data_IF_761104194596
#
_entry.id   IF_761104194596
#
_cell.length_a   1.000
_cell.length_b   1.000
_cell.length_c   1.000
_cell.angle_alpha   90.00
_cell.angle_beta   90.00
_cell.angle_gamma   90.00
#
_symmetry.space_group_name_H-M   'P 1'
#
loop_
_entity.id
_entity.type
_entity.pdbx_description
1 polymer ?
#
# COMPACT_ATOMS: atom_id res chain seq x y z
N UNK A 1 17.05 -47.26 19.88
CA UNK A 1 18.25 -46.00 19.67
C UNK A 1 17.12 -45.16 19.50
N UNK A 2 16.75 -44.06 19.51
CA UNK A 2 15.84 -42.79 19.09
C UNK A 2 16.35 -42.16 17.86
N UNK A 3 15.40 -41.92 17.26
CA UNK A 3 15.09 -41.25 15.73
C UNK A 3 14.30 -40.53 16.06
N UNK A 4 13.73 -39.81 16.70
CA UNK A 4 13.18 -38.96 16.55
C UNK A 4 13.41 -37.78 15.29
N UNK A 5 13.12 -37.60 13.86
CA UNK A 5 13.50 -36.58 13.14
C UNK A 5 12.36 -35.07 13.46
N UNK A 6 13.16 -34.40 13.26
CA UNK A 6 12.17 -32.80 14.09
C UNK A 6 11.11 -32.53 12.68
N UNK A 7 9.90 -32.29 12.94
CA UNK A 7 9.17 -30.87 12.36
C UNK A 7 10.04 -30.01 12.51
N UNK A 8 10.31 -28.82 11.38
CA UNK A 8 10.83 -27.93 11.69
C UNK A 8 10.07 -26.83 10.59
N UNK A 9 9.13 -25.82 11.50
CA UNK A 9 8.60 -24.33 11.17
C UNK A 9 8.39 -24.41 9.04
N UNK A 10 6.98 -24.75 9.25
CA UNK A 10 6.37 -24.32 8.57
C UNK A 10 5.10 -23.13 8.59
N UNK A 11 5.21 -22.74 10.20
CA UNK A 11 4.16 -22.22 11.02
C UNK A 11 3.97 -21.12 10.51
N UNK A 12 5.46 -20.19 9.73
CA UNK A 12 6.02 -19.06 10.53
C UNK A 12 5.27 -18.53 8.94
N UNK A 13 5.54 -18.62 7.92
CA UNK A 13 5.43 -18.31 6.89
C UNK A 13 3.39 -18.35 6.16
N UNK A 14 3.10 -18.98 7.01
CA UNK A 14 1.43 -19.17 6.95
C UNK A 14 0.63 -18.38 7.13
N UNK A 15 1.05 -17.84 9.10
CA UNK A 15 0.69 -17.15 9.53
C UNK A 15 0.74 -15.65 9.28
N UNK A 16 1.79 -15.40 8.41
CA UNK A 16 2.36 -13.78 7.82
C UNK A 16 1.39 -13.99 6.55
N UNK A 17 1.38 -14.73 5.62
CA UNK A 17 0.42 -14.64 4.82
C UNK A 17 -1.07 -14.48 4.91
N UNK A 18 -1.51 -15.34 6.26
CA UNK A 18 -2.97 -15.32 6.45
C UNK A 18 -3.41 -13.56 6.89
N UNK A 19 -2.35 -12.83 7.60
CA UNK A 19 -2.35 -11.44 8.36
C UNK A 19 -2.67 -10.34 7.32
N UNK A 20 -1.28 -10.92 6.00
CA UNK A 20 -1.47 -10.10 4.80
C UNK A 20 -2.82 -9.82 3.79
N UNK A 21 -3.30 -11.22 3.72
CA UNK A 21 -4.60 -11.48 3.75
C UNK A 21 -5.68 -11.06 4.29
N UNK A 22 -6.11 -11.14 5.52
CA UNK A 22 -6.62 -10.50 6.52
C UNK A 22 -7.48 -8.95 6.01
N UNK A 23 -5.80 -8.11 6.00
CA UNK A 23 -5.29 -6.34 5.56
C UNK A 23 -5.75 -6.29 4.21
N UNK A 24 -5.82 -7.16 3.51
CA UNK A 24 -6.18 -6.66 1.80
C UNK A 24 -8.21 -7.10 2.30
N UNK A 25 -8.47 -8.04 2.45
CA UNK A 25 -9.90 -7.86 2.50
C UNK A 25 -10.54 -6.98 3.62
N UNK A 26 -10.34 -6.77 4.24
CA UNK A 26 -10.64 -5.12 5.34
C UNK A 26 -10.31 -4.32 4.13
N UNK A 27 -9.14 -4.17 3.26
CA UNK A 27 -9.19 -2.69 2.47
C UNK A 27 -10.36 -3.19 1.46
N UNK A 28 -10.39 -3.92 0.77
CA UNK A 28 -11.89 -4.39 -0.57
C UNK A 28 -12.95 -4.01 0.13
N UNK A 29 -13.48 -4.74 1.57
CA UNK A 29 -14.49 -4.35 2.09
C UNK A 29 -14.91 -2.82 2.52
N UNK A 30 -13.77 -1.80 2.46
CA UNK A 30 -13.90 -0.51 3.21
C UNK A 30 -14.12 0.14 2.31
N UNK A 31 -13.87 -0.28 1.09
CA UNK A 31 -13.50 0.95 -0.71
C UNK A 31 -14.95 0.27 -1.10
N UNK A 32 -15.35 -0.94 -1.10
CA UNK A 32 -16.65 -1.77 -1.74
C UNK A 32 -17.46 -1.14 -1.00
N UNK A 33 -18.03 -0.88 -0.07
CA UNK A 33 -18.87 -0.45 1.11
C UNK A 33 -19.21 1.01 0.94
N UNK A 34 -17.94 2.09 0.87
CA UNK A 34 -17.96 3.62 0.84
C UNK A 34 -18.16 3.98 -0.14
N UNK A 35 -17.88 3.44 -1.68
CA UNK A 35 -17.99 3.84 -2.94
C UNK A 35 -19.26 3.18 -3.22
N UNK A 36 -20.43 2.46 -3.08
CA UNK A 36 -21.11 1.79 -3.07
C UNK A 36 -21.38 1.48 -5.04
N UNK A 37 -20.17 0.49 -4.91
CA UNK A 37 -20.30 0.40 -6.57
C UNK A 37 -21.04 -0.53 -6.66
N UNK A 38 -21.63 -0.37 -8.25
CA UNK A 38 -22.38 -1.71 -9.16
C UNK A 38 -21.91 -2.82 -9.58
N UNK A 39 -22.45 -3.94 -10.09
CA UNK A 39 -21.55 -5.19 -10.30
C UNK A 39 -21.23 -4.39 -10.85
N UNK A 40 -21.65 -3.60 -12.24
CA UNK A 40 -20.76 -3.22 -13.50
C UNK A 40 -19.42 -2.97 -13.39
N UNK A 41 -19.71 -1.62 -12.68
CA UNK A 41 -18.40 -0.87 -11.88
C UNK A 41 -17.35 -1.79 -11.40
N UNK A 42 -17.95 -2.38 -9.95
CA UNK A 42 -16.45 -3.08 -9.92
C UNK A 42 -15.98 -4.20 -10.61
N UNK A 43 -16.78 -4.62 -11.43
CA UNK A 43 -15.89 -5.11 -12.57
C UNK A 43 -14.56 -4.81 -13.19
N UNK A 44 -14.89 -3.42 -13.62
CA UNK A 44 -14.25 -2.59 -14.13
C UNK A 44 -13.01 -1.90 -13.20
N UNK A 45 -13.49 -1.43 -11.80
CA UNK A 45 -12.95 -0.56 -11.13
C UNK A 45 -12.04 -1.33 -10.83
N UNK A 46 -11.60 -2.71 -9.88
CA UNK A 46 -11.00 -3.81 -9.19
C UNK A 46 -9.54 -3.57 -10.10
N UNK A 47 -9.51 -4.17 -11.41
CA UNK A 47 -8.25 -4.13 -12.13
C UNK A 47 -7.22 -3.01 -12.28
N UNK A 48 -8.05 -1.63 -12.45
CA UNK A 48 -7.10 -0.31 -12.39
C UNK A 48 -6.58 -0.15 -10.69
N UNK A 49 -7.75 -0.39 -9.70
CA UNK A 49 -7.50 0.07 -8.33
C UNK A 49 -6.44 -1.04 -7.71
N UNK A 50 -6.15 -2.33 -8.51
CA UNK A 50 -4.91 -3.23 -7.68
C UNK A 50 -3.27 -3.00 -8.53
N UNK A 51 -3.71 -2.27 -10.13
CA UNK A 51 -2.69 -1.71 -10.47
C UNK A 51 -1.97 -0.21 -9.72
N UNK A 52 -3.11 0.71 -9.86
CA UNK A 52 -2.49 2.15 -8.67
C UNK A 52 -2.19 1.66 -7.01
N UNK A 53 -2.81 0.66 -6.98
CA UNK A 53 -2.37 0.75 -5.53
C UNK A 53 -1.04 -0.62 -5.49
N UNK A 54 -0.62 -1.52 -6.07
CA UNK A 54 1.01 -1.83 -6.47
C UNK A 54 1.90 -0.97 -6.53
N UNK A 55 1.59 -0.29 -7.86
CA UNK A 55 2.49 1.18 -7.85
C UNK A 55 3.20 1.95 -7.04
N UNK A 56 1.72 2.59 -6.39
CA UNK A 56 1.86 3.62 -5.28
C UNK A 56 2.70 2.81 -4.11
N UNK A 57 2.37 1.57 -3.87
CA UNK A 57 3.01 1.20 -2.70
C UNK A 57 4.49 0.80 -2.71
N UNK A 58 4.85 0.61 -3.86
CA UNK A 58 6.44 0.69 -4.47
C UNK A 58 7.26 2.08 -4.54
N UNK A 59 6.59 2.88 -4.80
CA UNK A 59 7.15 4.40 -4.77
C UNK A 59 7.12 4.77 -2.76
N UNK A 60 5.91 3.91 -2.38
CA UNK A 60 6.29 4.62 -0.89
C UNK A 60 6.87 3.38 0.12
N UNK A 61 7.38 2.22 -0.71
CA UNK A 61 8.32 1.11 -0.23
C UNK A 61 9.70 1.94 -0.25
N UNK A 62 9.99 2.79 -1.72
CA UNK A 62 11.17 3.49 -1.63
C UNK A 62 11.41 4.07 -0.68
N UNK A 63 10.55 5.26 -0.74
CA UNK A 63 10.65 6.71 0.17
C UNK A 63 11.54 6.11 1.98
N UNK A 64 10.01 4.72 2.65
CA UNK A 64 10.53 4.26 3.52
C UNK A 64 11.77 3.62 3.56
N UNK A 65 12.16 3.07 2.81
CA UNK A 65 13.89 3.11 2.69
C UNK A 65 14.91 3.13 3.16
N UNK A 66 14.97 5.00 2.19
CA UNK A 66 15.41 5.90 2.46
C UNK A 66 15.50 6.69 3.55
N UNK A 67 13.96 6.40 4.47
CA UNK A 67 14.29 7.52 5.31
C UNK A 67 14.34 6.56 6.31
N UNK A 68 14.07 5.28 6.40
CA UNK A 68 14.52 4.19 7.84
C UNK A 68 16.09 4.23 7.47
N UNK A 69 16.70 4.31 6.21
CA UNK A 69 18.21 4.06 6.76
C UNK A 69 18.81 5.09 7.27
N UNK A 70 18.47 6.28 7.61
CA UNK A 70 18.96 7.86 8.32
C UNK A 70 19.03 7.44 9.92
N UNK A 71 18.35 6.32 10.08
CA UNK A 71 18.34 5.85 11.94
C UNK A 71 19.66 5.19 12.32
N UNK A 72 20.76 4.70 10.86
CA UNK A 72 22.08 4.83 11.55
C UNK A 72 23.22 5.93 12.06
N UNK A 73 24.07 5.79 12.83
CA UNK A 73 25.12 6.97 12.75
C UNK A 73 26.16 6.99 11.93
N UNK A 74 26.11 6.58 11.02
CA UNK A 74 27.72 6.50 9.95
C UNK A 74 26.69 7.45 8.34
N UNK A 75 25.74 8.02 8.36
CA UNK A 75 25.49 8.85 7.62
C UNK A 75 26.12 10.07 6.70
N UNK A 76 26.91 9.97 5.74
CA UNK A 76 27.54 11.15 5.02
C UNK A 76 26.42 12.28 5.02
N UNK A 77 27.05 13.69 5.15
CA UNK A 77 26.19 14.78 4.75
C UNK A 77 25.35 14.92 2.60
N UNK A 78 26.64 13.77 2.12
CA UNK A 78 26.47 14.16 0.62
C UNK A 78 25.30 12.66 0.28
N UNK A 79 25.40 11.97 0.62
CA UNK A 79 24.17 10.70 0.57
C UNK A 79 22.70 11.40 1.03
N UNK A 80 22.89 12.21 2.25
CA UNK A 80 21.63 12.95 2.75
C UNK A 80 21.32 13.63 2.09
N UNK A 81 22.09 14.47 1.32
CA UNK A 81 21.53 15.30 0.06
C UNK A 81 21.07 14.82 -0.86
N UNK A 82 21.61 13.56 -1.98
CA UNK A 82 21.22 12.87 -2.59
C UNK A 82 19.84 12.10 -2.23
N UNK A 83 19.75 11.50 -1.23
CA UNK A 83 18.31 10.84 -0.27
C UNK A 83 17.12 11.77 -0.24
N UNK A 84 17.54 12.83 0.44
CA UNK A 84 16.53 14.39 -0.16
C UNK A 84 15.82 14.58 -1.71
N UNK A 85 16.78 14.77 -2.65
CA UNK A 85 16.58 14.92 -4.12
C UNK A 85 15.69 13.71 -4.45
N UNK A 86 16.10 12.33 -3.97
CA UNK A 86 15.55 10.72 -4.11
C UNK A 86 14.29 11.25 -3.82
N UNK A 87 13.60 11.38 -2.68
CA UNK A 87 12.43 11.31 -1.91
C UNK A 87 11.74 11.96 -2.54
N UNK A 88 12.32 13.36 -3.14
CA UNK A 88 11.23 14.51 -4.05
C UNK A 88 10.82 14.20 -5.07
N UNK A 89 11.80 13.74 -6.09
CA UNK A 89 11.55 12.78 -7.23
C UNK A 89 10.45 11.56 -6.92
N UNK A 90 10.82 10.98 -5.33
CA UNK A 90 9.18 10.10 -5.49
C UNK A 90 8.14 10.05 -5.18
N UNK A 91 7.81 11.51 -4.68
CA UNK A 91 7.02 12.16 -4.57
C UNK A 91 6.09 12.66 -5.82
N UNK A 92 7.11 13.06 -6.75
CA UNK A 92 6.86 13.68 -7.93
C UNK A 92 6.18 12.44 -9.01
N UNK A 93 6.68 11.57 -8.61
CA UNK A 93 5.98 10.39 -9.42
C UNK A 93 5.00 9.59 -8.84
N UNK A 94 4.81 9.98 -7.38
CA UNK A 94 3.48 9.50 -6.68
C UNK A 94 2.11 10.34 -7.02
N UNK A 95 2.14 11.80 -7.40
CA UNK A 95 1.55 12.94 -8.07
C UNK A 95 1.18 12.51 -9.43
N UNK A 96 2.60 12.55 -10.14
CA UNK A 96 2.02 11.82 -11.50
C UNK A 96 1.26 10.47 -11.82
N UNK A 97 1.74 9.76 -10.97
CA UNK A 97 0.72 8.40 -10.80
C UNK A 97 -0.41 8.92 -10.31
N UNK A 98 -1.12 9.79 -9.42
CA UNK A 98 -2.13 10.03 -8.57
C UNK A 98 -3.36 10.68 -10.12
N UNK A 99 -2.62 11.86 -10.94
CA UNK A 99 -3.04 12.00 -12.31
C UNK A 99 -3.15 11.54 -13.20
N UNK A 100 -2.64 10.38 -13.57
CA UNK A 100 -2.76 9.28 -14.59
C UNK A 100 -3.96 8.16 -14.07
N UNK A 101 -3.70 8.25 -13.11
CA UNK A 101 -5.35 7.18 -12.84
C UNK A 101 -6.29 7.62 -12.30
N UNK A 102 -6.50 8.98 -11.98
CA UNK A 102 -7.91 9.91 -11.41
C UNK A 102 -9.00 10.10 -13.11
N UNK A 103 -7.77 9.77 -13.80
CA UNK A 103 -8.46 10.12 -15.12
C UNK A 103 -9.59 8.46 -15.61
N UNK A 104 -8.92 7.84 -15.44
CA UNK A 104 -8.76 6.05 -15.72
C UNK A 104 -9.62 5.91 -14.25
N UNK A 105 -9.82 6.22 -13.50
CA UNK A 105 -10.95 6.37 -12.31
C UNK A 105 -12.45 6.99 -12.57
N UNK A 106 -12.21 8.17 -13.46
CA UNK A 106 -13.52 8.49 -13.45
C UNK A 106 -14.27 7.88 -14.71
N UNK A 107 -13.62 7.55 -15.75
CA UNK A 107 -14.46 6.68 -16.50
C UNK A 107 -14.99 5.60 -16.30
N UNK A 108 -15.05 5.12 -14.69
CA UNK A 108 -15.74 3.92 -14.33
C UNK A 108 -16.74 4.50 -13.66
N UNK A 109 -16.12 5.33 -12.47
CA UNK A 109 -16.49 6.03 -11.55
C UNK A 109 -16.89 7.09 -11.22
N UNK A 110 -18.16 7.97 -10.34
CA UNK A 110 -18.56 9.26 -10.42
C UNK A 110 -17.28 10.25 -9.65
N UNK A 111 -16.65 11.78 -9.65
CA UNK A 111 -16.12 12.37 -8.89
C UNK A 111 -16.22 12.63 -7.99
N UNK A 112 -17.79 11.96 -7.25
CA UNK A 112 -17.66 11.81 -5.75
C UNK A 112 -17.24 10.28 -5.42
N UNK A 113 -17.97 9.46 -5.89
CA UNK A 113 -17.13 8.07 -5.70
C UNK A 113 -14.96 8.54 -5.81
N UNK A 114 -15.16 9.34 -6.28
CA UNK A 114 -13.58 9.04 -6.82
C UNK A 114 -12.77 9.79 -5.12
N UNK A 115 -13.72 11.19 -4.72
CA UNK A 115 -13.45 11.58 -3.11
C UNK A 115 -13.70 10.71 -2.22
N UNK A 116 -14.80 10.05 -2.29
CA UNK A 116 -14.64 9.15 -1.29
C UNK A 116 -13.65 7.73 -1.52
N UNK A 117 -13.02 7.31 -2.36
CA UNK A 117 -12.17 6.50 -2.66
C UNK A 117 -10.55 7.32 -1.28
N UNK A 118 -10.28 8.71 -1.81
CA UNK A 118 -9.21 9.07 -1.52
C UNK A 118 -9.12 9.17 0.03
N UNK A 119 -10.82 9.24 0.60
CA UNK A 119 -10.88 8.87 2.08
C UNK A 119 -10.85 7.49 2.32
N UNK A 120 -11.17 6.64 2.08
CA UNK A 120 -11.32 5.21 2.53
C UNK A 120 -9.67 5.02 2.44
N UNK A 121 -8.49 5.46 1.53
CA UNK A 121 -7.55 5.04 1.74
C UNK A 121 -6.88 5.64 3.01
N UNK A 122 -7.47 6.99 2.57
CA UNK A 122 -6.17 7.75 3.97
C UNK A 122 -6.73 7.17 5.48
N UNK A 123 -8.16 6.86 5.60
CA UNK A 123 -8.79 6.48 6.72
C UNK A 123 -7.91 4.45 7.00
N UNK A 124 -8.13 3.98 5.86
CA UNK A 124 -7.28 2.55 5.79
C UNK A 124 -6.23 2.47 6.27
N UNK A 125 -5.31 3.81 5.92
CA UNK A 125 -3.68 4.07 6.42
C UNK A 125 -3.74 4.34 7.62
N UNK A 126 -4.73 5.18 8.40
CA UNK A 126 -4.68 5.47 9.59
C UNK A 126 -4.90 4.00 10.79
N UNK A 127 -6.20 3.86 10.24
CA UNK A 127 -6.78 2.40 11.23
C UNK A 127 -4.99 1.12 10.98
N UNK A 128 -4.27 1.36 9.90
CA UNK A 128 -3.41 0.31 9.78
C UNK A 128 -1.90 1.07 10.93
N UNK A 129 -1.35 2.37 10.77
CA UNK A 129 -0.86 2.60 11.90
C UNK A 129 -1.31 2.57 13.44
N UNK A 130 -2.59 2.68 13.48
CA UNK A 130 -2.96 2.22 14.98
C UNK A 130 -2.78 0.72 15.37
N UNK A 131 -2.98 0.00 14.48
CA UNK A 131 -2.87 -1.52 14.69
C UNK A 131 -1.52 -1.68 14.71
N UNK A 132 -0.29 -1.46 14.24
CA UNK A 132 0.96 -1.39 14.03
C UNK A 132 1.37 -0.89 15.49
N UNK A 133 1.14 0.01 16.30
CA UNK A 133 1.31 0.77 17.65
C UNK A 133 0.91 -0.26 18.51
N UNK A 134 0.05 -1.32 18.87
CA UNK A 134 -0.19 -1.88 19.67
C UNK A 134 0.47 -3.47 19.51
#
# INVERSE_FOLDING_TARGET
MILSFGQTDASGQSQMSAERQKLSDIKISIISNRLNLSPEQSIRFWPVYNEYSAKRRGIHKEIRQIINYKKSPEVSDVKSSEDIIRVHQLKQNELDLDKKYQQRFLDIISANQLGELYMAETEYSKMLLERLKK
#
